data_IF_620688720098
#
_entry.id   IF_620688720098
#
_cell.length_a   1.000
_cell.length_b   1.000
_cell.length_c   1.000
_cell.angle_alpha   90.00
_cell.angle_beta   90.00
_cell.angle_gamma   90.00
#
_symmetry.space_group_name_H-M   'P 1'
#
loop_
_entity.id
_entity.type
_entity.pdbx_description
1 polymer ?
#
# COMPACT_ATOMS: atom_id res chain seq x y z
N UNK A 1 6.06 16.63 -20.08
CA UNK A 1 7.67 15.60 -20.67
C UNK A 1 8.01 14.53 -19.08
N UNK A 2 7.57 13.75 -19.11
CA UNK A 2 8.65 12.78 -18.40
C UNK A 2 9.34 12.06 -19.39
N UNK A 3 10.24 11.89 -18.90
CA UNK A 3 11.33 11.02 -19.30
C UNK A 3 11.34 9.67 -18.66
N UNK A 4 10.41 9.34 -18.92
CA UNK A 4 11.06 7.44 -18.01
C UNK A 4 11.58 6.99 -19.08
N UNK A 5 13.00 6.99 -19.19
CA UNK A 5 13.75 6.08 -19.40
C UNK A 5 13.67 4.90 -18.34
N UNK A 6 13.20 3.83 -19.31
CA UNK A 6 13.43 2.28 -18.44
C UNK A 6 14.62 1.88 -18.72
N UNK A 7 15.21 1.42 -17.88
CA UNK A 7 16.37 0.89 -17.99
C UNK A 7 16.80 -0.43 -18.48
N UNK A 8 17.47 0.00 -19.16
CA UNK A 8 17.89 -1.19 -19.87
C UNK A 8 18.22 -2.80 -19.28
N UNK A 9 17.89 -2.70 -17.97
CA UNK A 9 17.71 -3.74 -16.54
C UNK A 9 17.12 -5.27 -17.47
N UNK A 10 16.97 -6.41 -17.38
CA UNK A 10 16.38 -7.80 -17.89
C UNK A 10 15.34 -7.38 -16.72
N UNK A 11 13.81 -7.67 -16.90
CA UNK A 11 13.01 -8.10 -16.19
C UNK A 11 13.02 -9.55 -15.48
N UNK A 12 13.79 -9.51 -14.55
CA UNK A 12 14.45 -10.83 -13.36
C UNK A 12 13.32 -10.58 -12.37
N UNK A 13 12.25 -11.45 -12.31
CA UNK A 13 11.05 -11.49 -11.05
C UNK A 13 11.56 -12.59 -10.39
N UNK A 14 11.30 -13.19 -9.06
CA UNK A 14 12.47 -13.89 -7.96
C UNK A 14 11.22 -14.99 -8.13
N UNK A 15 9.94 -14.96 -8.52
CA UNK A 15 9.23 -15.99 -8.79
C UNK A 15 8.11 -16.43 -9.66
N UNK A 16 8.00 -17.84 -10.11
CA UNK A 16 7.35 -18.32 -11.10
C UNK A 16 6.03 -17.60 -11.37
N UNK A 17 5.51 -17.42 -10.28
CA UNK A 17 4.10 -16.99 -10.06
C UNK A 17 3.90 -15.55 -10.51
N UNK A 18 4.84 -14.84 -10.24
CA UNK A 18 4.73 -13.66 -10.65
C UNK A 18 5.10 -13.76 -12.21
N UNK A 19 6.04 -13.87 -12.35
CA UNK A 19 6.48 -13.94 -14.32
C UNK A 19 5.32 -14.14 -14.83
N UNK A 20 4.61 -15.44 -14.47
CA UNK A 20 3.15 -15.69 -14.91
C UNK A 20 1.93 -14.70 -14.92
N UNK A 21 1.61 -14.19 -13.79
CA UNK A 21 0.88 -13.00 -14.10
C UNK A 21 1.38 -11.79 -14.87
N UNK A 22 2.70 -11.43 -14.91
CA UNK A 22 3.08 -10.26 -15.73
C UNK A 22 2.51 -10.59 -17.20
N UNK A 23 2.81 -11.99 -17.47
CA UNK A 23 2.68 -12.45 -19.07
C UNK A 23 1.65 -12.58 -19.18
N UNK A 24 0.68 -12.64 -18.02
CA UNK A 24 -0.90 -12.66 -18.62
C UNK A 24 -1.27 -11.29 -18.67
N UNK A 25 -0.81 -10.27 -17.94
CA UNK A 25 -1.04 -8.55 -18.42
C UNK A 25 -0.75 -8.54 -19.60
N UNK A 26 0.55 -8.86 -19.86
CA UNK A 26 0.89 -8.36 -21.60
C UNK A 26 0.34 -9.49 -22.22
N UNK A 27 -0.44 -10.51 -22.39
CA UNK A 27 -1.12 -11.41 -23.27
C UNK A 27 -2.68 -10.33 -23.24
N UNK A 28 -3.08 -9.99 -22.23
CA UNK A 28 -4.13 -9.37 -22.38
C UNK A 28 -4.57 -7.82 -23.01
N UNK A 29 -3.14 -7.39 -23.60
CA UNK A 29 -3.40 -6.44 -24.54
C UNK A 29 -3.52 -6.30 -25.51
N UNK A 30 -3.95 -5.32 -26.18
CA UNK A 30 -4.43 -5.73 -27.81
C UNK A 30 -3.80 -4.94 -28.16
N UNK A 31 -4.50 -3.46 -29.34
CA UNK A 31 -3.29 -2.97 -30.03
C UNK A 31 -2.48 -1.94 -29.86
N UNK A 32 -2.70 -1.28 -28.81
CA UNK A 32 -1.58 -0.36 -27.48
C UNK A 32 -1.64 -1.03 -26.40
N UNK A 33 -0.73 -0.56 -25.95
CA UNK A 33 -0.08 -1.06 -24.17
C UNK A 33 -0.93 -0.16 -23.38
N UNK A 34 -1.49 -0.52 -22.31
CA UNK A 34 -2.04 -0.05 -21.75
C UNK A 34 -1.42 0.17 -19.76
N UNK A 35 -0.49 1.24 -19.69
CA UNK A 35 -0.07 0.80 -18.70
C UNK A 35 -1.06 0.81 -17.34
N UNK A 36 -1.77 1.26 -17.68
CA UNK A 36 -2.54 1.31 -15.99
C UNK A 36 -3.54 -0.49 -15.53
N UNK A 37 -3.81 -0.90 -17.29
CA UNK A 37 -4.19 -2.40 -16.91
C UNK A 37 -3.05 -3.52 -16.71
N UNK A 38 -1.81 -2.90 -16.25
CA UNK A 38 -0.60 -3.78 -16.51
C UNK A 38 0.15 -3.19 -14.83
N UNK A 39 -0.67 -3.46 -13.65
CA UNK A 39 -0.04 -3.25 -12.60
C UNK A 39 1.11 -3.91 -11.40
N UNK A 40 1.12 -5.20 -12.40
CA UNK A 40 2.20 -6.07 -11.82
C UNK A 40 3.76 -5.78 -12.74
N UNK A 41 3.28 -5.11 -13.56
CA UNK A 41 4.43 -5.21 -14.59
C UNK A 41 5.11 -3.88 -13.85
N UNK A 42 4.33 -2.81 -13.52
CA UNK A 42 4.49 -1.85 -13.34
C UNK A 42 5.52 -2.28 -11.70
N UNK A 43 4.94 -2.48 -11.13
CA UNK A 43 5.21 -2.54 -10.00
C UNK A 43 6.74 -3.46 -10.16
N UNK A 44 6.41 -4.44 -10.76
CA UNK A 44 8.15 -5.20 -11.01
C UNK A 44 9.21 -4.21 -11.50
N UNK A 45 8.85 -3.35 -12.69
CA UNK A 45 9.78 -2.60 -12.93
C UNK A 45 9.98 -1.55 -12.10
N UNK A 46 9.54 -0.86 -11.38
CA UNK A 46 10.08 -0.22 -10.39
C UNK A 46 10.56 -0.50 -9.07
N UNK A 47 10.48 -1.45 -8.42
CA UNK A 47 11.45 -2.58 -8.01
C UNK A 47 12.46 -2.45 -8.77
N UNK A 48 12.85 -3.24 -9.91
CA UNK A 48 14.27 -3.00 -10.65
C UNK A 48 15.14 -1.47 -10.84
N UNK A 49 14.24 -0.98 -11.51
CA UNK A 49 14.83 0.69 -12.28
C UNK A 49 15.20 1.47 -10.52
N UNK A 50 14.09 1.18 -9.65
CA UNK A 50 14.03 2.13 -8.56
C UNK A 50 14.21 1.41 -7.32
N UNK A 51 15.24 1.27 -6.84
CA UNK A 51 15.39 0.32 -5.77
C UNK A 51 15.14 1.56 -4.29
N UNK A 52 14.44 0.82 -3.58
CA UNK A 52 14.06 2.18 -1.90
C UNK A 52 14.76 1.56 -1.37
N UNK A 53 15.38 2.36 -0.27
CA UNK A 53 15.66 2.71 1.28
C UNK A 53 14.50 2.69 1.88
N UNK A 54 14.27 2.14 3.00
CA UNK A 54 13.49 1.84 3.95
C UNK A 54 13.13 3.90 4.40
N UNK A 55 14.41 4.73 4.23
CA UNK A 55 14.46 5.81 4.90
C UNK A 55 13.75 7.17 3.64
N UNK A 56 12.94 6.37 2.99
CA UNK A 56 12.29 7.65 1.77
C UNK A 56 11.10 7.01 2.28
N UNK A 57 10.41 6.33 3.15
CA UNK A 57 8.56 5.82 3.06
C UNK A 57 8.30 6.81 4.48
N UNK A 58 7.99 7.87 3.69
CA UNK A 58 7.15 9.17 4.91
C UNK A 58 5.70 9.22 4.66
N UNK A 59 5.24 9.03 5.70
CA UNK A 59 3.76 8.89 5.69
C UNK A 59 3.17 9.16 6.89
N UNK A 60 1.89 10.33 6.79
CA UNK A 60 0.97 10.81 7.72
C UNK A 60 0.36 9.35 8.44
N UNK A 61 0.55 8.98 10.13
CA UNK A 61 -0.05 8.81 11.19
C UNK A 61 -1.66 8.90 10.87
N UNK A 62 -2.91 8.47 11.14
CA UNK A 62 -3.70 8.61 10.53
C UNK A 62 -4.57 9.91 11.49
N UNK A 63 -5.34 10.99 11.33
CA UNK A 63 -5.72 12.32 11.39
C UNK A 63 -7.21 11.92 11.66
N UNK A 64 -7.54 12.46 13.35
CA UNK A 64 -8.79 12.02 13.50
C UNK A 64 -9.84 13.68 13.38
N UNK A 65 -10.42 13.74 12.83
CA UNK A 65 -11.13 14.86 12.49
C UNK A 65 -12.22 15.27 13.13
N UNK A 66 -12.38 16.41 13.89
CA UNK A 66 -13.65 16.62 15.20
C UNK A 66 -14.78 16.34 14.69
N UNK A 67 -15.52 15.81 15.71
CA UNK A 67 -16.86 15.75 15.93
C UNK A 67 -17.28 13.98 15.64
N UNK A 68 -18.74 14.22 14.89
CA UNK A 68 -19.42 12.83 14.78
C UNK A 68 -18.04 11.76 14.28
N UNK A 69 -16.95 12.03 13.15
CA UNK A 69 -16.40 11.12 12.52
C UNK A 69 -15.06 10.59 13.61
N UNK A 70 -15.28 11.81 14.32
CA UNK A 70 -14.10 11.24 15.74
C UNK A 70 -14.10 9.63 15.92
N UNK A 71 -14.94 9.31 16.72
CA UNK A 71 -15.29 8.04 17.26
C UNK A 71 -15.13 7.10 16.19
N UNK A 72 -15.37 7.11 15.02
CA UNK A 72 -15.35 6.24 13.94
C UNK A 72 -14.47 6.10 13.18
N UNK A 73 -13.64 7.20 13.39
CA UNK A 73 -12.14 6.97 13.45
C UNK A 73 -11.38 6.15 14.19
N UNK A 74 -11.51 6.34 15.13
CA UNK A 74 -10.85 6.04 16.56
C UNK A 74 -11.14 4.09 16.90
N UNK A 75 -13.13 4.11 16.35
CA UNK A 75 -12.51 3.00 16.28
C UNK A 75 -12.08 1.37 14.88
N UNK A 76 -11.55 2.48 13.90
CA UNK A 76 -11.98 2.05 12.79
C UNK A 76 -10.24 2.07 12.57
N UNK A 77 -9.66 2.88 13.35
CA UNK A 77 -7.63 3.12 13.57
C UNK A 77 -7.46 2.11 14.68
N UNK A 78 -7.92 2.26 15.79
CA UNK A 78 -7.55 1.22 16.87
C UNK A 78 -6.78 0.20 16.56
N UNK A 79 -7.61 -1.30 15.72
CA UNK A 79 -6.76 -1.96 15.67
C UNK A 79 -5.54 -2.09 14.49
N UNK A 80 -5.58 -1.02 13.91
CA UNK A 80 -3.99 -0.69 13.36
C UNK A 80 -2.83 -0.42 13.89
N UNK A 81 -3.17 0.58 15.29
CA UNK A 81 -2.86 1.12 16.11
C UNK A 81 -2.25 -0.31 17.18
N UNK A 82 -3.21 -0.73 17.26
CA UNK A 82 -2.82 -2.21 18.34
C UNK A 82 -2.18 -2.95 17.61
N UNK A 83 -1.94 -3.35 16.53
CA UNK A 83 -0.95 -4.41 15.87
C UNK A 83 0.70 -3.11 16.00
N UNK A 84 0.26 -1.87 15.07
CA UNK A 84 1.80 -1.09 15.48
C UNK A 84 2.34 -1.36 16.84
N UNK A 85 1.62 -1.03 18.18
CA UNK A 85 2.03 -1.39 19.51
C UNK A 85 2.43 -2.51 19.81
N UNK A 86 1.62 -4.06 19.13
CA UNK A 86 2.35 -4.96 19.74
C UNK A 86 3.40 -5.76 18.87
N UNK A 87 3.53 -5.62 17.12
CA UNK A 87 4.10 -6.17 15.99
C UNK A 87 5.74 -5.13 16.06
N UNK A 88 5.40 -3.86 16.39
CA UNK A 88 6.73 -2.93 16.01
C UNK A 88 6.70 -2.29 17.22
N UNK A 89 6.42 -2.21 18.19
CA UNK A 89 6.23 -1.92 19.74
C UNK A 89 6.18 -0.13 19.49
N UNK A 90 5.94 0.00 18.36
CA UNK A 90 5.48 1.53 18.62
C UNK A 90 4.22 2.30 19.03
N UNK A 91 4.92 2.85 19.90
CA UNK A 91 2.94 4.21 20.53
C UNK A 91 2.51 4.95 19.81
N UNK A 92 2.30 4.64 18.92
CA UNK A 92 1.48 5.36 17.86
C UNK A 92 0.32 5.98 18.61
N UNK A 93 -0.11 7.49 18.30
CA UNK A 93 -1.00 8.09 18.41
C UNK A 93 -1.69 8.66 17.30
N UNK A 94 -2.69 8.61 16.99
CA UNK A 94 -3.62 9.46 16.66
C UNK A 94 -3.54 10.98 16.54
N UNK A 95 -3.38 12.11 15.62
CA UNK A 95 -3.18 13.35 15.33
C UNK A 95 -4.62 14.07 14.99
N UNK A 96 -4.70 15.34 15.82
CA UNK A 96 -6.00 16.09 15.40
C UNK A 96 -5.03 17.15 14.75
N UNK A 97 -4.20 17.16 14.57
CA UNK A 97 -3.40 18.49 13.56
C UNK A 97 -3.58 18.16 12.50
N UNK A 98 -3.53 19.34 11.85
CA UNK A 98 -3.66 19.59 10.24
C UNK A 98 -2.44 19.80 9.66
N UNK A 99 -1.55 19.91 10.33
CA UNK A 99 -0.05 19.88 10.11
C UNK A 99 0.97 18.85 10.21
N UNK A 100 0.27 17.66 10.62
CA UNK A 100 0.40 16.42 10.98
C UNK A 100 1.33 16.36 12.50
N UNK A 101 0.77 14.70 12.87
CA UNK A 101 1.45 14.31 14.23
C UNK A 101 3.12 14.72 14.50
N UNK A 102 2.98 15.42 15.38
CA UNK A 102 4.86 15.42 16.49
C UNK A 102 4.98 13.42 16.93
N UNK A 103 5.15 12.85 16.05
CA UNK A 103 5.43 11.39 16.60
C UNK A 103 6.83 11.49 17.49
N UNK A 104 7.06 10.86 18.52
CA UNK A 104 8.47 10.61 19.44
C UNK A 104 9.28 9.81 17.97
N UNK A 105 10.69 10.02 18.53
CA UNK A 105 11.62 9.84 17.33
C UNK A 105 11.62 8.22 17.35
N UNK A 106 11.16 7.63 18.43
CA UNK A 106 10.95 6.36 18.84
C UNK A 106 10.29 5.09 18.20
N UNK A 107 9.21 5.94 17.79
CA UNK A 107 8.14 5.22 17.04
C UNK A 107 8.50 5.69 15.77
N UNK A 108 8.76 6.43 14.93
CA UNK A 108 9.44 6.73 14.24
C UNK A 108 10.53 5.64 13.41
N UNK A 109 11.62 5.46 14.51
CA UNK A 109 12.63 4.55 14.33
C UNK A 109 11.78 3.42 14.58
N UNK A 110 10.73 2.68 15.00
CA UNK A 110 10.21 1.24 15.47
C UNK A 110 9.78 0.70 13.88
N UNK A 111 9.01 2.20 13.26
CA UNK A 111 8.13 1.49 11.40
C UNK A 111 9.75 1.59 10.74
N UNK A 112 10.62 2.37 11.44
CA UNK A 112 11.79 2.24 10.08
C UNK A 112 12.59 1.31 10.31
N UNK A 113 12.65 0.68 11.64
CA UNK A 113 13.42 -0.59 12.02
C UNK A 113 12.59 -2.10 10.99
N UNK A 114 11.51 -1.87 11.11
CA UNK A 114 10.31 -2.99 10.67
C UNK A 114 10.32 -2.52 8.87
N UNK A 115 10.54 -1.36 8.36
CA UNK A 115 10.74 -1.09 7.11
C UNK A 115 12.24 -1.81 6.31
N UNK A 116 13.40 -1.81 7.15
CA UNK A 116 14.67 -2.09 7.14
C UNK A 116 14.56 -3.90 7.06
N UNK A 117 13.73 -4.42 7.32
CA UNK A 117 13.54 -5.69 7.33
C UNK A 117 12.84 -6.20 6.04
N UNK A 118 12.20 -5.73 4.89
CA UNK A 118 12.33 -5.66 4.40
C UNK A 118 12.45 -5.79 2.93
N UNK A 119 12.84 -6.84 1.93
CA UNK A 119 13.55 -6.78 0.63
C UNK A 119 12.86 -5.24 -0.36
N UNK A 120 13.31 -5.31 -1.24
CA UNK A 120 13.28 -4.24 -2.13
C UNK A 120 11.51 -4.15 -2.83
N UNK A 121 11.29 -5.43 -3.18
CA UNK A 121 9.78 -5.90 -3.44
C UNK A 121 8.66 -5.49 -2.79
N UNK A 122 8.95 -6.08 -1.55
CA UNK A 122 8.07 -5.63 -0.04
C UNK A 122 8.33 -4.24 -0.58
N UNK A 123 9.39 -3.29 -0.25
CA UNK A 123 9.35 -1.84 -0.16
C UNK A 123 8.95 -1.08 -1.05
N UNK A 124 8.96 -1.55 -2.34
CA UNK A 124 7.87 -0.91 -3.66
C UNK A 124 6.44 -1.27 -3.21
N UNK A 125 6.02 -2.44 -2.76
CA UNK A 125 4.93 -2.56 -2.71
C UNK A 125 4.20 -1.88 -1.41
N UNK A 126 5.09 -1.33 -0.30
CA UNK A 126 4.65 -0.45 0.62
C UNK A 126 4.64 0.86 0.36
N UNK A 127 5.60 1.22 -0.75
CA UNK A 127 5.32 2.81 -1.20
C UNK A 127 3.81 2.91 -1.50
N UNK A 128 3.52 1.80 -2.76
CA UNK A 128 2.43 1.55 -3.54
C UNK A 128 1.37 1.83 -2.87
N UNK A 129 0.77 1.20 -1.48
CA UNK A 129 0.36 0.96 -0.81
C UNK A 129 -0.01 2.31 0.20
N UNK A 130 0.64 2.49 0.45
CA UNK A 130 1.35 3.80 1.11
C UNK A 130 0.73 5.08 0.43
N UNK A 131 1.30 5.27 -0.41
CA UNK A 131 0.45 6.52 -1.78
C UNK A 131 -1.23 6.00 -2.02
N UNK A 132 -1.17 4.41 -2.36
CA UNK A 132 -3.10 4.62 -2.26
C UNK A 132 -3.69 5.18 -1.24
N UNK A 133 -3.43 4.61 0.11
CA UNK A 133 -4.17 4.67 1.22
C UNK A 133 -3.60 5.86 2.15
N UNK A 134 -2.30 6.95 1.65
CA UNK A 134 -1.99 7.87 2.25
C UNK A 134 -1.57 7.66 4.12
N UNK A 135 -1.19 6.39 3.95
CA UNK A 135 -0.80 5.90 5.24
C UNK A 135 0.17 4.73 5.03
N UNK A 136 1.44 5.16 5.86
CA UNK A 136 2.34 4.25 5.96
C UNK A 136 1.75 3.32 6.91
N UNK A 137 1.53 3.36 8.04
CA UNK A 137 1.42 2.81 8.90
C UNK A 137 -0.20 1.60 8.42
N UNK A 138 -0.95 1.59 7.79
CA UNK A 138 -1.73 0.90 6.83
C UNK A 138 -0.84 0.10 6.12
N UNK A 139 -0.13 0.30 5.10
CA UNK A 139 0.47 -0.15 4.30
C UNK A 139 1.56 -1.33 4.62
N UNK A 140 2.14 -0.66 5.99
CA UNK A 140 2.66 -2.11 6.57
C UNK A 140 2.02 -2.99 6.80
N UNK A 141 1.07 -2.43 7.63
CA UNK A 141 -0.04 -3.92 8.46
C UNK A 141 -0.95 -4.99 7.26
N UNK A 142 -0.77 -4.46 5.85
CA UNK A 142 -1.34 -5.06 4.88
C UNK A 142 0.08 -6.07 4.46
N UNK A 143 1.16 -5.49 4.55
CA UNK A 143 2.28 -6.13 3.94
C UNK A 143 2.51 -7.55 5.20
N UNK A 144 2.18 -7.00 6.66
CA UNK A 144 2.48 -7.99 7.54
C UNK A 144 1.14 -9.14 7.54
N UNK A 145 0.10 -8.80 6.55
CA UNK A 145 -0.82 -9.55 6.45
C UNK A 145 -2.19 -9.69 7.36
N UNK A 146 -1.98 -8.75 8.32
CA UNK A 146 -2.90 -7.93 9.66
C UNK A 146 -4.36 -7.23 9.13
N UNK A 147 -4.09 -7.12 7.81
CA UNK A 147 -5.31 -6.00 7.35
C UNK A 147 -5.62 -6.60 6.09
N UNK A 148 -6.49 -6.80 5.68
CA UNK A 148 -6.80 -7.30 4.33
C UNK A 148 -7.28 -6.31 3.31
N UNK A 149 -6.98 -6.22 2.18
CA UNK A 149 -7.86 -5.74 1.04
C UNK A 149 -9.00 -4.88 0.99
N UNK A 150 -9.83 -5.32 1.62
CA UNK A 150 -11.06 -4.97 1.58
C UNK A 150 -11.01 -3.80 2.92
N UNK A 151 -10.64 -4.51 4.07
CA UNK A 151 -10.62 -3.41 5.33
C UNK A 151 -9.64 -2.35 4.79
N UNK A 152 -8.31 -2.47 4.03
CA UNK A 152 -7.52 -1.48 4.05
C UNK A 152 -8.11 -0.22 2.98
N UNK A 153 -9.02 -0.62 2.23
CA UNK A 153 -10.14 -0.40 1.26
C UNK A 153 -10.79 0.80 1.81
N UNK A 154 -11.77 0.40 3.05
CA UNK A 154 -12.42 0.95 3.58
C UNK A 154 -12.20 2.05 4.44
N UNK A 155 -10.90 1.33 5.65
CA UNK A 155 -9.86 2.23 6.39
C UNK A 155 -9.31 3.29 5.72
N UNK A 156 -8.77 3.26 4.52
CA UNK A 156 -8.22 4.64 3.04
C UNK A 156 -9.44 5.34 2.73
N UNK A 157 -10.79 4.86 2.38
CA UNK A 157 -11.94 5.93 2.23
C UNK A 157 -13.29 6.27 3.44
N UNK A 158 -12.34 6.02 4.61
CA UNK A 158 -13.24 6.73 5.57
C UNK A 158 -14.61 7.49 5.75
N UNK A 159 -13.28 8.73 5.50
CA UNK A 159 -13.60 10.05 5.45
C UNK A 159 -14.54 10.35 4.07
N UNK A 160 -14.12 10.15 3.25
CA UNK A 160 -14.77 10.39 1.69
C UNK A 160 -16.15 9.51 2.22
N UNK A 161 -16.53 8.43 2.68
CA UNK A 161 -17.54 7.73 2.65
C UNK A 161 -18.20 8.22 3.92
N UNK A 162 -18.01 8.75 4.54
CA UNK A 162 -18.69 9.60 5.64
C UNK A 162 -19.13 11.31 5.20
N UNK A 163 -18.08 11.92 4.34
CA UNK A 163 -18.72 12.60 2.97
C UNK A 163 -19.76 12.76 1.78
N UNK A 164 -19.49 11.05 1.96
CA UNK A 164 -20.35 10.80 1.08
C UNK A 164 -22.13 10.75 1.33
N UNK A 165 -22.10 10.17 2.78
CA UNK A 165 -23.63 9.71 3.14
C UNK A 165 -24.19 11.09 3.80
N UNK A 166 -23.03 11.88 4.00
CA UNK A 166 -23.57 13.47 4.49
C UNK A 166 -24.08 14.55 3.23
N UNK A 167 -23.58 14.38 2.28
CA UNK A 167 -23.51 15.53 0.92
C UNK A 167 -23.65 14.66 -0.19
N UNK A 168 -23.89 13.18 -0.62
CA UNK A 168 -24.05 12.68 -1.62
C UNK A 168 -22.97 12.03 -2.44
N UNK A 169 -23.03 11.68 -3.06
CA UNK A 169 -22.67 10.88 -4.25
C UNK A 169 -22.14 11.89 -5.45
N UNK A 170 -20.86 12.16 -5.48
CA UNK A 170 -20.36 12.41 -6.93
C UNK A 170 -20.27 11.96 -7.95
N UNK A 171 -21.19 11.37 -9.28
CA UNK A 171 -20.76 10.57 -10.00
C UNK A 171 -19.70 11.15 -10.77
N UNK A 172 -19.35 9.96 -11.32
CA UNK A 172 -18.06 9.95 -12.09
C UNK A 172 -16.81 10.67 -11.48
N UNK A 173 -16.59 11.32 -10.64
CA UNK A 173 -15.51 11.43 -9.46
C UNK A 173 -15.26 9.91 -8.80
N UNK A 174 -16.56 10.09 -7.66
CA UNK A 174 -15.89 9.29 -6.61
C UNK A 174 -16.38 7.33 -7.02
N UNK A 175 -16.78 7.52 -8.29
CA UNK A 175 -16.49 6.04 -9.18
C UNK A 175 -15.40 5.11 -9.29
N UNK A 176 -14.58 6.66 -10.40
CA UNK A 176 -13.41 6.44 -10.90
C UNK A 176 -12.19 6.05 -9.21
N UNK A 177 -11.91 6.79 -8.82
CA UNK A 177 -11.25 7.10 -7.38
C UNK A 177 -11.30 5.95 -6.29
N UNK A 178 -12.70 4.92 -6.25
CA UNK A 178 -12.61 3.94 -5.92
C UNK A 178 -12.30 2.71 -6.97
N UNK A 179 -12.19 2.56 -7.82
CA UNK A 179 -12.20 1.60 -8.89
C UNK A 179 -10.36 1.99 -8.93
N UNK A 180 -9.97 3.10 -9.20
CA UNK A 180 -8.61 3.04 -8.99
C UNK A 180 -7.74 2.62 -7.73
N UNK A 181 -8.23 3.63 -6.97
CA UNK A 181 -8.27 2.84 -4.99
C UNK A 181 -8.17 1.14 -5.40
N UNK A 182 -9.11 0.86 -5.02
CA UNK A 182 -8.96 -1.12 -5.65
C UNK A 182 -8.09 -1.56 -6.50
N UNK A 183 -7.56 -1.14 -7.67
CA UNK A 183 -6.56 -1.73 -8.22
C UNK A 183 -5.25 -1.18 -7.37
N UNK A 184 -4.91 -0.03 -6.81
CA UNK A 184 -4.03 0.27 -6.13
C UNK A 184 -3.59 -0.06 -4.62
N UNK A 185 -4.43 -0.79 -4.34
CA UNK A 185 -4.34 -1.73 -3.18
C UNK A 185 -4.45 -3.23 -3.32
N UNK A 186 -5.38 -3.13 -4.49
CA UNK A 186 -5.34 -4.89 -4.95
C UNK A 186 -3.82 -5.79 -4.85
N UNK A 187 -3.18 -4.43 -6.13
CA UNK A 187 -2.17 -5.31 -7.05
C UNK A 187 -0.96 -5.55 -6.41
N UNK A 188 -0.59 -3.93 -5.03
CA UNK A 188 0.85 -4.70 -4.76
C UNK A 188 0.16 -5.79 -3.58
N UNK A 189 -0.98 -6.07 -3.58
CA UNK A 189 -1.28 -7.41 -2.25
C UNK A 189 -1.31 -8.61 -3.51
N UNK A 190 -1.67 -9.08 -4.14
CA UNK A 190 -1.35 -9.66 -5.09
C UNK A 190 0.00 -10.23 -5.09
N UNK A 191 0.91 -8.97 -5.88
CA UNK A 191 2.54 -9.05 -6.15
C UNK A 191 3.22 -9.68 -4.85
N UNK A 192 2.82 -8.63 -3.42
CA UNK A 192 3.36 -9.97 -2.41
C UNK A 192 2.90 -10.87 -2.11
N UNK A 193 1.78 -11.73 -2.61
CA UNK A 193 1.52 -13.12 -2.45
C UNK A 193 2.27 -13.65 -3.14
N UNK A 194 2.01 -13.32 -4.26
CA UNK A 194 2.94 -14.31 -5.69
C UNK A 194 4.46 -14.13 -5.39
N UNK A 195 5.18 -13.37 -4.15
CA UNK A 195 6.39 -13.52 -3.87
C UNK A 195 6.82 -14.01 -3.09
N UNK A 196 5.72 -14.76 -2.44
CA UNK A 196 5.50 -15.99 -1.49
C UNK A 196 5.48 -17.68 -2.06
N UNK A 197 6.97 -18.06 -2.24
CA UNK A 197 6.61 -19.19 -3.45
C UNK A 197 6.61 -20.06 -1.87
N UNK A 198 5.20 -20.95 -2.11
CA UNK A 198 5.20 -22.12 -1.46
C UNK A 198 6.45 -22.92 -1.02
N UNK A 199 5.89 -23.92 0.09
CA UNK A 199 7.37 -24.48 0.87
C UNK A 199 7.61 -25.20 -0.54
N UNK A 200 9.01 -25.29 -0.33
CA UNK A 200 9.42 -26.33 -1.35
C UNK A 200 8.82 -27.62 -1.22
N UNK A 201 8.41 -28.66 -1.84
CA UNK A 201 8.56 -29.96 -1.15
C UNK A 201 9.92 -30.32 -1.38
N UNK A 202 10.05 -30.78 -0.07
CA UNK A 202 11.76 -31.87 -0.16
C UNK A 202 11.66 -32.70 -1.03
N UNK A 203 12.00 -32.78 -2.19
CA UNK A 203 11.99 -34.26 -3.01
C UNK A 203 13.09 -35.06 -1.95
N UNK A 204 12.13 -36.01 -1.75
CA UNK A 204 12.79 -37.41 -1.42
C UNK A 204 13.14 -38.28 -2.76
#
# INVERSE_FOLDING_TARGET
MANSVASKKPLAVPSEPLANAIAAEWECQAKRVQPFTMPLMTLASTAIDMPREASTVDGMLCREAPGKLATLQAETYEPILDWARTRLGAKLQASDSIFGAKLPESDVAAVRAFLETLDNWHLTAVEHLAAACRSVLLACAVVDGRVSVADAIAVARLEESAQIAQWGLVEGGHDVDIADLKVRVAAPSVFLRLLKTAPQQQQQ
#
